data_IF_005841610416
#
_entry.id   IF_005841610416
#
_cell.length_a   1.000
_cell.length_b   1.000
_cell.length_c   1.000
_cell.angle_alpha   90.00
_cell.angle_beta   90.00
_cell.angle_gamma   90.00
#
_symmetry.space_group_name_H-M   'P 1'
#
loop_
_entity.id
_entity.type
_entity.pdbx_description
1 polymer ?
#
# COMPACT_ATOMS: atom_id res chain seq x y z
N UNK A 1 -40.01 -16.92 21.87
CA UNK A 1 -41.21 -15.68 21.87
C UNK A 1 -42.16 -16.37 20.80
N UNK A 2 -43.22 -16.68 21.29
CA UNK A 2 -44.36 -17.08 20.44
C UNK A 2 -44.40 -15.69 19.37
N UNK A 3 -45.45 -15.44 18.21
CA UNK A 3 -45.98 -14.89 17.13
C UNK A 3 -46.59 -13.48 18.15
N UNK A 4 -47.73 -14.36 18.96
CA UNK A 4 -48.39 -13.78 20.04
C UNK A 4 -47.71 -12.56 20.95
N UNK A 5 -46.68 -13.43 21.71
CA UNK A 5 -45.60 -12.58 22.29
C UNK A 5 -44.99 -11.57 21.86
N UNK A 6 -44.49 -11.32 20.20
CA UNK A 6 -44.36 -10.63 19.75
C UNK A 6 -45.32 -9.60 19.46
N UNK A 7 -46.15 -9.90 18.85
CA UNK A 7 -46.94 -8.45 18.65
C UNK A 7 -47.70 -7.68 19.61
N UNK A 8 -47.59 -8.61 21.43
CA UNK A 8 -48.06 -7.93 22.18
C UNK A 8 -46.24 -6.90 23.03
N UNK A 9 -45.51 -7.38 22.60
CA UNK A 9 -44.22 -6.46 22.98
C UNK A 9 -44.09 -5.30 22.08
N UNK A 10 -44.81 -5.59 20.40
CA UNK A 10 -44.43 -4.26 19.98
C UNK A 10 -45.71 -3.36 20.39
N UNK A 11 -46.63 -4.10 20.52
CA UNK A 11 -47.72 -3.38 20.89
C UNK A 11 -47.49 -2.35 22.16
N UNK A 12 -46.76 -3.09 23.07
CA UNK A 12 -46.47 -2.05 24.01
C UNK A 12 -45.12 -1.35 24.21
N UNK A 13 -44.86 -1.23 23.00
CA UNK A 13 -43.44 -0.06 22.50
C UNK A 13 -42.11 -0.44 23.24
N UNK A 14 -41.90 -2.41 23.39
CA UNK A 14 -41.10 -2.86 23.95
C UNK A 14 -39.60 -2.29 22.86
N UNK A 15 -38.14 -2.16 23.42
CA UNK A 15 -37.40 -2.17 22.27
C UNK A 15 -37.25 -3.64 21.69
N UNK A 16 -36.78 -3.88 20.75
CA UNK A 16 -36.33 -5.11 19.99
C UNK A 16 -35.12 -5.14 18.92
N UNK A 17 -34.79 -6.34 18.99
CA UNK A 17 -33.79 -6.41 17.92
C UNK A 17 -33.87 -7.46 16.87
N UNK A 18 -33.82 -7.96 15.99
CA UNK A 18 -34.04 -8.58 14.97
C UNK A 18 -33.06 -9.49 14.69
N UNK A 19 -33.10 -11.10 14.53
CA UNK A 19 -32.46 -11.81 14.97
C UNK A 19 -32.40 -12.56 13.76
N UNK A 20 -31.24 -13.54 12.83
CA UNK A 20 -30.99 -14.34 11.93
C UNK A 20 -31.84 -15.63 13.28
N UNK A 21 -32.72 -17.00 13.17
CA UNK A 21 -32.01 -18.12 13.34
C UNK A 21 -31.21 -18.47 13.09
N UNK A 22 -30.52 -19.27 13.41
CA UNK A 22 -29.50 -19.68 12.22
C UNK A 22 -29.89 -21.38 12.27
N UNK A 23 -29.98 -21.85 10.98
CA UNK A 23 -30.12 -23.18 10.68
C UNK A 23 -28.87 -23.98 10.62
N UNK A 24 -28.02 -23.69 11.19
CA UNK A 24 -26.41 -24.97 10.66
C UNK A 24 -26.78 -25.85 12.22
N UNK A 25 -26.05 -26.41 12.34
CA UNK A 25 -25.90 -27.54 13.43
C UNK A 25 -24.09 -27.74 13.61
N UNK A 26 -23.78 -27.81 14.93
CA UNK A 26 -22.17 -28.71 15.37
C UNK A 26 -21.57 -29.65 14.53
N UNK A 27 -22.42 -30.27 14.30
CA UNK A 27 -22.21 -31.57 13.63
C UNK A 27 -21.78 -31.27 12.39
N UNK A 28 -21.96 -30.44 11.45
CA UNK A 28 -22.36 -30.27 10.10
C UNK A 28 -21.61 -29.34 9.87
N UNK A 29 -20.50 -29.34 8.45
CA UNK A 29 -19.61 -28.91 7.82
C UNK A 29 -20.28 -28.05 6.75
N UNK A 30 -19.97 -26.59 6.20
CA UNK A 30 -20.16 -26.07 4.96
C UNK A 30 -18.55 -26.29 4.26
N UNK A 31 -18.80 -26.43 2.85
CA UNK A 31 -17.39 -26.05 2.27
C UNK A 31 -18.21 -25.07 0.79
N UNK A 32 -16.89 -23.96 0.87
CA UNK A 32 -16.71 -23.22 0.02
C UNK A 32 -16.02 -23.24 -0.66
N UNK A 33 -15.81 -22.10 -2.20
CA UNK A 33 -14.68 -22.10 -2.60
C UNK A 33 -14.21 -20.77 -2.33
N UNK A 34 -13.08 -20.46 -2.16
CA UNK A 34 -12.25 -19.05 -2.20
C UNK A 34 -11.59 -19.12 -3.07
N UNK A 35 -11.53 -18.09 -3.94
CA UNK A 35 -10.72 -17.87 -4.99
C UNK A 35 -9.38 -17.61 -5.25
N UNK A 36 -8.57 -17.11 -3.71
CA UNK A 36 -7.83 -17.34 -3.96
C UNK A 36 -6.69 -18.39 -3.05
N UNK A 37 -7.44 -19.26 -1.89
CA UNK A 37 -7.11 -19.95 -1.01
C UNK A 37 -8.13 -21.54 -1.27
N UNK A 38 -8.73 -21.78 -2.60
CA UNK A 38 -9.11 -22.83 -2.76
C UNK A 38 -10.50 -22.99 -1.69
N UNK A 39 -10.34 -24.73 -1.60
CA UNK A 39 -11.41 -25.22 -0.90
C UNK A 39 -11.36 -24.73 0.56
N UNK A 40 -12.61 -24.32 1.26
CA UNK A 40 -12.49 -24.03 2.54
C UNK A 40 -13.40 -24.84 3.08
N UNK A 41 -13.20 -25.60 4.10
CA UNK A 41 -14.02 -26.63 5.21
C UNK A 41 -14.14 -25.85 6.53
N UNK A 42 -15.43 -25.58 7.26
CA UNK A 42 -15.57 -25.34 8.18
C UNK A 42 -16.78 -25.96 8.75
N UNK A 43 -17.04 -25.16 10.04
CA UNK A 43 -18.58 -25.95 10.57
C UNK A 43 -19.32 -24.91 10.43
N UNK A 44 -21.09 -25.15 10.09
CA UNK A 44 -21.68 -24.30 9.79
C UNK A 44 -22.21 -23.05 11.28
N UNK A 45 -22.74 -22.08 10.52
CA UNK A 45 -22.81 -21.22 11.47
C UNK A 45 -24.33 -21.57 12.62
N UNK A 46 -23.98 -21.62 13.61
CA UNK A 46 -24.97 -21.71 14.67
C UNK A 46 -25.51 -20.68 15.67
N UNK A 47 -25.29 -19.08 15.12
CA UNK A 47 -25.35 -18.14 16.27
C UNK A 47 -26.27 -17.66 15.72
N UNK A 48 -27.07 -17.14 16.32
CA UNK A 48 -28.26 -16.15 15.96
C UNK A 48 -28.11 -14.82 15.93
N UNK A 49 -27.12 -14.59 15.20
CA UNK A 49 -26.46 -13.27 15.07
C UNK A 49 -27.74 -11.64 14.82
N UNK A 50 -27.59 -11.00 15.60
CA UNK A 50 -28.40 -9.85 15.11
C UNK A 50 -28.15 -8.98 13.74
N UNK A 51 -29.17 -9.08 13.34
CA UNK A 51 -29.36 -8.42 12.01
C UNK A 51 -29.96 -6.51 12.11
N UNK A 52 -30.72 -6.79 12.65
CA UNK A 52 -30.96 -4.82 12.84
C UNK A 52 -31.19 -4.39 14.59
N UNK A 53 -30.35 -3.53 15.11
CA UNK A 53 -30.65 -3.00 16.26
C UNK A 53 -31.25 -2.45 16.64
N UNK A 54 -31.78 -2.04 18.18
CA UNK A 54 -33.25 -1.40 18.28
C UNK A 54 -33.21 0.13 17.93
N UNK A 55 -31.98 0.58 16.98
CA UNK A 55 -32.18 1.93 16.43
C UNK A 55 -32.90 1.68 15.19
N UNK A 56 -33.07 0.17 14.53
CA UNK A 56 -33.55 0.20 13.07
C UNK A 56 -32.11 0.11 12.06
N UNK A 57 -30.93 0.42 12.48
CA UNK A 57 -29.48 0.42 12.09
C UNK A 57 -29.20 -1.43 11.55
N UNK A 58 -28.89 -1.40 10.16
CA UNK A 58 -28.36 -3.00 10.67
C UNK A 58 -27.11 -3.37 10.65
N UNK A 59 -26.94 -4.25 11.39
CA UNK A 59 -25.17 -4.89 11.42
C UNK A 59 -24.73 -5.21 10.24
N UNK A 60 -23.08 -4.87 10.79
CA UNK A 60 -22.50 -5.08 9.24
C UNK A 60 -22.51 -6.62 8.66
N UNK A 61 -23.03 -7.99 9.12
CA UNK A 61 -23.27 -8.92 8.83
C UNK A 61 -24.40 -9.02 7.69
N UNK A 62 -25.80 -7.87 8.17
CA UNK A 62 -27.14 -7.98 7.27
C UNK A 62 -26.87 -7.00 6.30
N UNK A 63 -26.08 -5.75 6.32
CA UNK A 63 -25.76 -4.72 5.62
C UNK A 63 -25.07 -5.12 4.41
N UNK A 64 -24.19 -6.28 4.96
CA UNK A 64 -22.95 -6.91 3.75
C UNK A 64 -24.26 -7.90 2.83
N UNK A 65 -24.91 -8.68 3.47
CA UNK A 65 -25.97 -9.23 2.16
C UNK A 65 -26.34 -8.53 1.35
N UNK A 66 -27.06 -7.40 2.04
CA UNK A 66 -28.25 -6.80 1.29
C UNK A 66 -27.80 -5.66 0.54
N UNK A 67 -26.59 -5.28 0.74
CA UNK A 67 -25.90 -4.17 -0.11
C UNK A 67 -25.09 -4.79 -0.97
N UNK A 68 -24.15 -6.31 -0.99
CA UNK A 68 -23.51 -6.86 -2.23
C UNK A 68 -24.90 -6.98 -3.09
N UNK A 69 -26.26 -7.57 -2.56
CA UNK A 69 -26.90 -7.82 -3.44
C UNK A 69 -27.85 -7.05 -4.50
N UNK A 70 -28.24 -6.05 -3.74
CA UNK A 70 -28.66 -4.56 -4.79
C UNK A 70 -27.28 -4.07 -5.29
N UNK A 71 -26.22 -3.85 -4.89
CA UNK A 71 -25.33 -3.62 -5.72
C UNK A 71 -24.59 -4.55 -6.96
N UNK A 72 -25.07 -5.83 -6.92
CA UNK A 72 -24.92 -6.66 -7.66
C UNK A 72 -22.58 -7.02 -7.78
N UNK A 73 -22.67 -7.20 -6.71
CA UNK A 73 -21.24 -7.66 -6.48
C UNK A 73 -21.08 -8.76 -6.69
N UNK A 74 -19.86 -8.96 -7.67
CA UNK A 74 -20.10 -10.28 -7.82
C UNK A 74 -18.74 -11.05 -7.06
N UNK A 75 -17.62 -10.52 -6.54
CA UNK A 75 -16.37 -10.52 -5.83
C UNK A 75 -16.32 -10.05 -4.57
N UNK A 76 -16.29 -10.55 -3.70
CA UNK A 76 -15.86 -10.02 -2.15
C UNK A 76 -14.82 -10.53 -1.83
N UNK A 77 -13.94 -9.29 -1.97
CA UNK A 77 -12.47 -8.95 -1.62
C UNK A 77 -11.88 -8.50 -0.14
N UNK A 78 -12.04 -8.80 0.68
CA UNK A 78 -11.24 -8.92 1.80
C UNK A 78 -10.35 -9.39 2.50
N UNK A 79 -10.12 -8.76 3.82
CA UNK A 79 -8.61 -9.77 4.64
C UNK A 79 -9.19 -11.13 5.43
N UNK A 80 -7.95 -11.59 5.72
CA UNK A 80 -8.50 -13.47 5.93
C UNK A 80 -8.89 -13.59 7.40
N UNK A 81 -9.38 -12.34 8.05
CA UNK A 81 -9.79 -12.31 9.34
C UNK A 81 -11.56 -12.29 9.29
N UNK A 82 -11.79 -12.55 8.01
CA UNK A 82 -13.13 -12.00 7.68
C UNK A 82 -13.57 -13.63 7.47
N UNK A 83 -12.61 -14.83 6.86
CA UNK A 83 -12.44 -15.97 6.75
C UNK A 83 -13.90 -16.48 7.86
N UNK A 84 -13.48 -16.81 8.86
CA UNK A 84 -14.52 -17.25 9.85
C UNK A 84 -16.09 -16.59 9.89
N UNK A 85 -16.56 -15.47 9.28
CA UNK A 85 -17.80 -14.96 9.50
C UNK A 85 -18.67 -15.29 7.04
N UNK A 86 -17.48 -16.22 7.06
CA UNK A 86 -18.45 -16.23 5.17
C UNK A 86 -19.78 -17.73 6.07
N UNK A 87 -19.29 -18.84 7.00
CA UNK A 87 -20.37 -19.21 7.06
C UNK A 87 -21.67 -18.81 7.22
N UNK A 88 -21.78 -17.76 8.23
CA UNK A 88 -23.00 -16.92 8.36
C UNK A 88 -23.54 -16.06 7.21
N UNK A 89 -22.70 -15.44 6.39
CA UNK A 89 -22.55 -14.49 5.41
C UNK A 89 -23.39 -15.13 4.14
N UNK A 90 -22.91 -16.73 3.65
CA UNK A 90 -23.73 -17.88 3.03
C UNK A 90 -25.03 -18.01 3.46
N UNK A 91 -25.19 -18.45 4.87
CA UNK A 91 -26.40 -18.27 5.30
C UNK A 91 -27.57 -17.52 5.56
N UNK A 92 -26.85 -16.40 5.34
CA UNK A 92 -27.78 -14.97 5.26
C UNK A 92 -28.22 -14.88 4.03
N UNK A 93 -27.36 -14.52 2.66
CA UNK A 93 -27.48 -14.73 1.63
C UNK A 93 -28.82 -15.63 0.95
N UNK A 94 -28.84 -17.13 1.56
CA UNK A 94 -29.70 -18.00 1.19
C UNK A 94 -30.53 -17.76 1.65
N UNK A 95 -30.87 -17.22 3.21
CA UNK A 95 -32.05 -16.72 3.97
C UNK A 95 -32.71 -15.45 3.04
N UNK A 96 -32.17 -14.66 2.48
CA UNK A 96 -32.71 -13.40 1.84
C UNK A 96 -33.12 -14.05 0.70
N UNK A 97 -32.87 -15.20 0.20
CA UNK A 97 -32.75 -15.67 -1.41
C UNK A 97 -32.17 -14.99 -2.44
N UNK A 98 -30.95 -14.35 -1.85
CA UNK A 98 -29.45 -13.67 -2.53
C UNK A 98 -28.75 -14.93 -3.16
N UNK A 99 -28.43 -14.43 -3.90
CA UNK A 99 -27.28 -15.37 -4.81
C UNK A 99 -25.78 -14.79 -4.21
N UNK A 100 -25.15 -15.79 -3.50
CA UNK A 100 -24.29 -15.99 -2.97
C UNK A 100 -23.37 -15.33 -3.74
N UNK A 101 -22.11 -13.93 -3.38
CA UNK A 101 -20.91 -14.06 -3.98
C UNK A 101 -20.21 -14.43 -4.04
N UNK A 102 -19.11 -14.67 -4.98
CA UNK A 102 -17.44 -15.30 -4.84
C UNK A 102 -16.91 -14.66 -3.78
N UNK A 103 -15.72 -15.34 -2.99
CA UNK A 103 -14.77 -15.19 -1.86
C UNK A 103 -13.73 -14.61 -2.00
N UNK A 104 -12.94 -13.68 -2.08
CA UNK A 104 -11.49 -13.92 -2.03
C UNK A 104 -10.83 -13.60 -1.24
N UNK A 105 -10.08 -14.07 -0.06
CA UNK A 105 -9.36 -13.44 1.09
C UNK A 105 -8.08 -13.38 0.79
N UNK A 106 -7.68 -12.47 0.84
CA UNK A 106 -6.41 -11.91 1.11
C UNK A 106 -5.49 -11.95 2.14
N UNK A 107 -4.34 -12.33 2.51
CA UNK A 107 -3.07 -12.34 3.65
C UNK A 107 -3.47 -11.42 4.32
N UNK A 108 -2.64 -11.24 5.68
CA UNK A 108 -2.25 -9.55 6.02
C UNK A 108 -1.40 -9.78 5.55
N UNK A 109 -0.83 -8.25 5.75
CA UNK A 109 0.53 -7.22 5.93
C UNK A 109 1.34 -7.65 7.42
N UNK A 110 2.43 -7.91 7.39
CA UNK A 110 3.00 -8.54 8.41
C UNK A 110 3.83 -7.52 8.35
N UNK A 111 4.23 -7.36 9.58
CA UNK A 111 5.36 -6.94 9.91
C UNK A 111 6.43 -7.51 11.02
N UNK A 112 7.68 -7.92 11.22
CA UNK A 112 8.59 -7.95 12.12
C UNK A 112 8.81 -6.92 13.20
N UNK A 113 8.10 -7.52 14.49
CA UNK A 113 8.35 -6.74 15.81
C UNK A 113 9.88 -6.45 16.01
N UNK A 114 10.73 -5.18 16.21
CA UNK A 114 11.75 -5.21 16.46
C UNK A 114 12.08 -5.44 17.93
N UNK A 115 11.45 -5.97 18.69
CA UNK A 115 11.52 -6.19 20.55
C UNK A 115 11.61 -7.57 20.39
N UNK A 116 10.89 -8.54 19.67
CA UNK A 116 10.77 -9.84 19.80
C UNK A 116 10.78 -10.69 18.96
N UNK A 117 11.16 -10.40 17.79
CA UNK A 117 11.35 -10.65 16.40
C UNK A 117 10.35 -11.96 15.83
N UNK A 118 8.98 -11.57 16.23
CA UNK A 118 7.67 -12.30 16.02
C UNK A 118 7.35 -11.22 14.52
N UNK A 119 6.35 -12.31 13.91
CA UNK A 119 5.85 -11.52 13.18
C UNK A 119 4.46 -11.23 13.70
N UNK A 120 4.22 -10.00 13.47
CA UNK A 120 2.14 -9.19 13.79
C UNK A 120 2.01 -8.85 12.61
N UNK A 121 0.60 -8.51 12.28
CA UNK A 121 -0.09 -7.83 11.76
C UNK A 121 0.26 -6.60 12.16
N UNK A 122 0.58 -5.45 10.45
CA UNK A 122 0.48 -4.39 10.91
C UNK A 122 -0.68 -3.25 11.13
N UNK A 123 -0.13 -2.57 12.40
CA UNK A 123 -1.30 -1.87 12.94
C UNK A 123 -1.33 -0.13 12.86
N UNK A 124 -2.24 0.03 12.18
CA UNK A 124 -2.42 2.10 12.24
C UNK A 124 -1.75 2.47 13.72
N UNK A 125 -1.75 2.24 14.72
CA UNK A 125 -1.31 2.47 16.17
C UNK A 125 -0.04 2.45 16.16
N UNK A 126 0.58 1.69 15.99
CA UNK A 126 2.30 1.33 15.99
C UNK A 126 3.08 0.93 14.71
N UNK A 127 2.74 1.15 13.81
CA UNK A 127 3.56 1.20 12.62
C UNK A 127 2.82 2.39 11.37
N UNK A 128 3.76 3.51 11.45
CA UNK A 128 3.27 4.75 10.43
C UNK A 128 2.59 4.47 9.07
N UNK A 129 3.97 3.52 9.07
CA UNK A 129 3.58 2.66 7.03
C UNK A 129 2.13 1.88 7.28
N UNK A 130 1.32 1.87 8.12
CA UNK A 130 0.01 1.01 8.07
C UNK A 130 -0.79 2.03 7.01
N UNK A 131 -0.57 3.53 7.31
CA UNK A 131 -1.47 4.40 6.65
C UNK A 131 -0.79 5.53 5.76
N UNK A 132 -1.69 5.40 4.09
CA UNK A 132 -1.54 6.17 3.19
C UNK A 132 -0.60 7.20 3.41
N UNK A 133 -0.86 7.72 4.67
CA UNK A 133 -0.50 9.75 4.54
C UNK A 133 1.21 9.31 4.52
N UNK A 134 1.45 8.35 5.30
CA UNK A 134 3.10 8.16 5.30
C UNK A 134 3.69 7.98 4.44
N UNK A 135 3.18 7.21 3.21
CA UNK A 135 3.74 7.59 2.19
C UNK A 135 3.71 8.94 1.32
N UNK A 136 2.66 9.35 0.79
CA UNK A 136 2.72 10.39 0.98
C UNK A 136 3.22 11.55 1.19
N UNK A 137 3.13 11.80 2.01
CA UNK A 137 4.32 12.80 3.25
C UNK A 137 5.69 12.48 2.94
N UNK A 138 5.95 10.99 2.87
CA UNK A 138 6.95 10.97 2.55
C UNK A 138 7.77 10.93 0.95
N UNK A 139 6.94 11.26 0.16
CA UNK A 139 7.03 11.31 -1.03
C UNK A 139 7.10 10.44 -1.91
N UNK A 140 6.68 9.16 -1.87
CA UNK A 140 6.66 7.99 -2.45
C UNK A 140 5.96 8.12 -3.44
N UNK A 141 6.42 8.10 -4.89
CA UNK A 141 5.46 7.82 -6.28
C UNK A 141 3.89 6.55 -6.03
N UNK A 142 3.00 7.36 -6.29
CA UNK A 142 1.89 6.47 -6.01
C UNK A 142 1.98 4.62 -7.11
N UNK A 143 2.89 5.12 -7.72
CA UNK A 143 3.27 3.76 -8.82
C UNK A 143 3.80 3.29 -8.12
N UNK A 144 5.33 3.48 -7.14
CA UNK A 144 6.02 2.77 -6.07
C UNK A 144 5.34 1.71 -5.30
N UNK A 145 4.35 2.61 -4.81
CA UNK A 145 3.45 1.80 -3.40
C UNK A 145 2.75 0.69 -4.17
N UNK A 146 2.13 0.90 -5.42
CA UNK A 146 1.32 0.09 -6.30
C UNK A 146 2.10 -0.95 -6.90
N UNK A 147 3.15 -0.95 -6.87
CA UNK A 147 3.93 -2.10 -7.47
C UNK A 147 4.69 -3.03 -6.53
N UNK A 148 4.57 -2.23 -5.35
CA UNK A 148 5.34 -2.97 -4.26
C UNK A 148 4.09 -3.25 -3.67
N UNK A 149 3.06 -3.48 -3.47
CA UNK A 149 1.72 -3.92 -3.25
C UNK A 149 1.58 -4.99 -3.99
N UNK A 150 1.88 -4.79 -5.81
CA UNK A 150 1.51 -5.93 -6.41
C UNK A 150 2.86 -7.32 -5.87
N UNK A 151 4.22 -6.74 -5.99
CA UNK A 151 5.07 -7.54 -5.56
C UNK A 151 5.10 -8.40 -4.43
N UNK A 152 4.36 -8.10 -3.26
CA UNK A 152 3.64 -9.04 -2.14
C UNK A 152 2.61 -10.21 -2.14
N UNK A 153 1.68 -9.60 -2.95
CA UNK A 153 0.36 -10.57 -3.74
C UNK A 153 0.28 -11.25 -4.56
N UNK A 154 1.26 -11.04 -5.65
CA UNK A 154 1.48 -11.69 -6.62
C UNK A 154 2.90 -12.15 -7.44
N UNK A 155 3.33 -13.29 -6.78
CA UNK A 155 4.14 -13.60 -7.64
C UNK A 155 4.94 -13.58 -9.15
N UNK A 156 4.13 -13.42 -9.93
CA UNK A 156 4.41 -13.25 -11.48
C UNK A 156 4.57 -11.41 -11.52
N UNK A 157 4.26 -10.47 -10.39
CA UNK A 157 4.49 -9.57 -10.80
C UNK A 157 6.19 -8.79 -11.00
N UNK A 158 6.89 -9.64 -10.00
CA UNK A 158 8.09 -8.97 -10.31
C UNK A 158 8.99 -9.76 -11.70
N UNK A 159 8.58 -10.58 -12.41
CA UNK A 159 8.68 -11.21 -13.58
C UNK A 159 8.53 -10.38 -14.97
N UNK A 160 7.17 -9.84 -14.65
CA UNK A 160 6.43 -9.72 -15.64
C UNK A 160 7.41 -8.05 -16.00
N UNK A 161 7.20 -7.51 -13.97
CA UNK A 161 8.09 -6.28 -14.35
C UNK A 161 9.42 -6.12 -15.40
N UNK A 162 10.22 -7.26 -14.86
CA UNK A 162 11.43 -7.31 -15.72
C UNK A 162 11.68 -7.15 -16.92
N UNK A 163 10.75 -8.19 -17.75
CA UNK A 163 9.99 -8.10 -18.64
C UNK A 163 9.75 -6.85 -19.87
N UNK A 164 9.20 -6.27 -18.85
CA UNK A 164 7.99 -5.17 -19.22
C UNK A 164 8.77 -3.49 -18.47
N UNK A 165 10.04 -3.19 -18.16
CA UNK A 165 10.18 -2.08 -17.27
C UNK A 165 9.68 -1.19 -17.60
N UNK A 166 9.11 -0.48 -18.55
CA UNK A 166 8.24 1.11 -18.93
C UNK A 166 7.18 0.77 -19.23
N UNK A 167 6.67 -0.55 -19.49
CA UNK A 167 4.82 -0.58 -19.41
C UNK A 167 3.93 -0.07 -18.13
N UNK A 168 2.96 0.36 -18.70
CA UNK A 168 2.05 1.14 -17.47
C UNK A 168 1.71 -0.42 -16.85
N UNK A 169 1.24 -0.03 -15.09
CA UNK A 169 1.36 -1.20 -14.56
C UNK A 169 -0.24 -2.28 -14.68
N UNK A 170 -1.36 -1.12 -15.22
CA UNK A 170 -2.36 -1.16 -15.66
C UNK A 170 -2.58 -2.77 -16.76
N UNK A 171 -1.21 -2.69 -17.59
CA UNK A 171 -0.92 -4.00 -18.45
C UNK A 171 -0.58 -5.55 -17.96
N UNK A 172 -0.50 -5.27 -16.55
CA UNK A 172 -0.14 -6.24 -16.00
C UNK A 172 -1.45 -7.35 -15.64
N UNK A 173 -1.53 -8.84 -16.31
CA UNK A 173 -2.54 -9.85 -16.55
C UNK A 173 -2.75 -10.26 -14.89
N UNK A 174 -3.60 -9.01 -14.51
CA UNK A 174 -3.77 -9.85 -12.89
C UNK A 174 -4.86 -10.61 -13.15
N UNK A 175 -4.27 -11.11 -11.85
CA UNK A 175 -5.43 -12.68 -11.85
C UNK A 175 -5.45 -13.00 -10.06
N UNK A 176 -6.56 -12.71 -9.62
CA UNK A 176 -6.85 -13.43 -8.03
C UNK A 176 -6.50 -14.68 -7.80
N UNK A 177 -6.34 -15.57 -8.91
CA UNK A 177 -6.14 -17.35 -8.43
C UNK A 177 -4.69 -17.27 -8.14
N UNK A 178 -3.80 -16.03 -8.88
CA UNK A 178 -2.08 -16.10 -9.07
C UNK A 178 -1.94 -15.38 -7.71
N UNK A 179 -2.56 -15.08 -6.38
CA UNK A 179 -2.47 -13.86 -5.13
C UNK A 179 -1.62 -14.77 -4.55
N UNK A 180 -1.17 -15.09 -3.89
CA UNK A 180 -0.69 -15.26 -2.36
C UNK A 180 -1.98 -15.75 -1.66
N UNK A 181 -1.71 -16.37 -0.93
CA UNK A 181 -2.36 -17.31 0.55
C UNK A 181 -1.96 -17.16 1.66
N UNK A 182 -0.81 -16.92 1.76
CA UNK A 182 0.73 -16.52 3.06
C UNK A 182 0.51 -15.20 3.30
N UNK A 183 1.19 -14.83 4.32
CA UNK A 183 0.90 -13.60 5.06
C UNK A 183 2.42 -12.95 4.23
N UNK A 184 2.25 -11.73 4.09
CA UNK A 184 3.24 -11.02 3.26
C UNK A 184 3.89 -9.94 4.05
N UNK A 185 5.13 -9.96 4.30
CA UNK A 185 5.93 -9.07 4.96
C UNK A 185 6.42 -7.71 4.58
N UNK A 186 5.85 -7.06 5.33
CA UNK A 186 6.36 -5.63 5.07
C UNK A 186 8.00 -5.13 5.19
N UNK A 187 8.07 -4.91 4.06
CA UNK A 187 9.90 -4.11 4.02
C UNK A 187 10.08 -3.06 3.44
N UNK A 188 10.84 -2.09 4.18
CA UNK A 188 10.90 -0.79 3.22
C UNK A 188 11.73 -0.62 2.67
N UNK A 189 13.31 -1.40 2.84
CA UNK A 189 13.99 -1.59 1.93
C UNK A 189 13.97 -1.83 0.19
N UNK A 190 12.81 -2.78 0.23
CA UNK A 190 12.41 -3.25 -0.62
C UNK A 190 11.66 -2.58 -1.70
N UNK A 191 10.88 -1.63 -0.58
CA UNK A 191 9.31 -0.60 -1.43
C UNK A 191 10.75 0.63 -1.48
N UNK A 192 11.93 0.93 -1.19
CA UNK A 192 12.59 1.73 -1.84
C UNK A 192 13.49 1.73 -3.00
N UNK A 193 13.67 0.01 -3.17
CA UNK A 193 14.61 -0.80 -4.20
C UNK A 193 13.67 -0.36 -5.65
N UNK A 194 12.25 -0.83 -4.98
CA UNK A 194 10.84 -0.59 -6.23
C UNK A 194 10.69 0.77 -6.48
N UNK A 195 10.69 1.52 -5.43
CA UNK A 195 10.68 2.81 -5.92
C UNK A 195 11.49 3.84 -6.42
N UNK A 196 12.66 3.44 -6.52
CA UNK A 196 14.57 3.47 -7.30
C UNK A 196 14.20 3.25 -8.91
N UNK A 197 13.39 2.02 -8.92
CA UNK A 197 13.20 1.40 -10.20
C UNK A 197 12.05 2.22 -10.86
N UNK A 198 10.76 2.48 -10.35
CA UNK A 198 9.96 3.22 -10.82
C UNK A 198 10.40 4.66 -11.49
N UNK A 199 11.34 5.61 -10.69
CA UNK A 199 11.78 6.90 -10.67
C UNK A 199 12.57 6.92 -11.80
N UNK A 200 13.68 5.50 -11.55
CA UNK A 200 14.59 5.98 -12.96
C UNK A 200 14.40 5.80 -14.09
N UNK A 201 13.14 5.38 -14.53
CA UNK A 201 12.37 5.45 -15.78
C UNK A 201 11.64 6.53 -16.05
N UNK A 202 11.26 7.60 -15.21
CA UNK A 202 10.60 8.56 -15.60
C UNK A 202 11.51 9.72 -16.00
N UNK A 203 11.21 10.58 -17.56
CA UNK A 203 11.60 11.57 -17.99
C UNK A 203 12.33 12.60 -16.54
N UNK A 204 13.05 13.29 -16.80
CA UNK A 204 13.26 14.20 -15.98
C UNK A 204 12.54 15.67 -15.81
N UNK A 205 11.55 15.99 -16.57
CA UNK A 205 10.67 16.79 -16.55
C UNK A 205 9.56 16.44 -15.53
N UNK A 206 9.24 14.77 -15.82
CA UNK A 206 8.42 14.00 -14.65
C UNK A 206 8.89 14.26 -13.13
N UNK A 207 10.12 13.92 -13.31
CA UNK A 207 10.33 13.98 -11.83
C UNK A 207 10.65 15.39 -11.25
N UNK A 208 10.97 16.28 -12.32
CA UNK A 208 10.76 18.01 -11.71
C UNK A 208 9.29 17.96 -11.19
N UNK A 209 8.59 17.90 -11.98
CA UNK A 209 7.39 18.19 -11.55
C UNK A 209 6.39 17.47 -10.42
N UNK A 210 6.67 15.79 -10.02
CA UNK A 210 6.79 15.33 -8.69
C UNK A 210 7.14 16.09 -7.70
N UNK A 211 8.50 16.44 -8.16
CA UNK A 211 9.62 16.86 -6.90
C UNK A 211 8.48 18.27 -6.33
N UNK A 212 8.69 19.35 -7.64
CA UNK A 212 8.26 20.54 -7.07
C UNK A 212 6.36 20.30 -6.40
N UNK A 213 5.81 19.46 -6.92
CA UNK A 213 4.19 18.55 -6.79
C UNK A 213 4.60 18.66 -4.88
N UNK A 214 5.16 17.96 -4.52
CA UNK A 214 5.56 17.09 -3.63
C UNK A 214 5.73 18.63 -2.22
N UNK A 215 7.32 19.27 -2.86
CA UNK A 215 7.91 20.12 -1.84
C UNK A 215 6.95 21.96 -2.19
N UNK A 216 5.72 22.17 -2.72
CA UNK A 216 4.85 22.85 -2.46
C UNK A 216 4.16 22.48 -1.25
N UNK A 217 4.05 21.36 -0.91
CA UNK A 217 2.87 21.24 0.17
C UNK A 217 3.37 20.47 1.37
N UNK A 218 5.03 20.10 1.62
CA UNK A 218 5.83 19.37 2.28
C UNK A 218 6.89 20.14 2.71
N UNK A 219 7.42 21.00 1.80
CA UNK A 219 8.88 21.73 2.19
C UNK A 219 8.53 22.58 1.56
N UNK A 220 7.70 23.89 1.68
CA UNK A 220 8.04 24.87 1.04
C UNK A 220 9.02 25.52 0.76
N UNK A 221 10.04 25.75 1.22
CA UNK A 221 11.17 26.34 1.16
C UNK A 221 11.94 26.10 0.31
N UNK A 222 11.84 24.60 0.28
CA UNK A 222 12.45 23.97 -1.10
C UNK A 222 11.72 24.21 -2.44
N UNK A 223 10.30 24.10 -2.47
CA UNK A 223 9.99 24.53 -3.18
C UNK A 223 10.16 25.61 -4.01
N UNK A 224 10.12 26.93 -2.94
CA UNK A 224 10.90 28.22 -4.22
C UNK A 224 12.53 27.96 -4.72
N UNK A 225 13.08 27.30 -3.62
CA UNK A 225 14.28 27.47 -4.10
C UNK A 225 14.81 26.43 -5.84
N UNK A 226 13.51 25.27 -5.75
CA UNK A 226 14.00 24.83 -6.41
C UNK A 226 13.08 24.46 -8.28
N UNK A 227 11.98 25.63 -7.60
CA UNK A 227 11.64 26.57 -8.94
C UNK A 227 12.23 27.56 -9.00
N UNK A 228 12.83 28.11 -9.00
CA UNK A 228 13.21 29.18 -8.74
C UNK A 228 13.71 29.61 -10.22
N UNK A 229 14.08 28.67 -11.17
CA UNK A 229 14.80 27.99 -12.46
C UNK A 229 14.55 26.41 -12.32
N UNK A 230 13.34 26.51 -13.32
CA UNK A 230 12.43 25.24 -13.53
C UNK A 230 13.93 24.70 -14.66
N UNK A 231 14.64 25.08 -16.09
CA UNK A 231 15.02 25.14 -16.74
C UNK A 231 16.34 24.53 -16.24
N UNK A 232 17.14 24.93 -15.39
CA UNK A 232 18.26 24.60 -14.58
C UNK A 232 17.63 23.07 -13.56
N UNK A 233 16.93 22.96 -13.05
CA UNK A 233 16.20 22.52 -11.71
C UNK A 233 16.18 20.53 -12.67
N UNK A 234 15.46 21.19 -13.80
CA UNK A 234 15.27 19.73 -14.73
C UNK A 234 16.39 19.12 -15.53
N UNK A 235 17.58 20.33 -15.62
CA UNK A 235 18.42 19.97 -16.30
C UNK A 235 19.48 18.74 -14.76
N UNK A 236 19.36 19.39 -13.77
CA UNK A 236 19.79 18.58 -12.87
C UNK A 236 19.51 17.30 -12.72
N UNK A 237 17.94 17.13 -12.60
CA UNK A 237 17.17 16.15 -12.52
C UNK A 237 17.07 15.21 -13.66
N UNK A 238 18.33 15.59 -14.80
CA UNK A 238 18.38 14.76 -16.17
C UNK A 238 19.40 14.22 -16.30
N UNK A 239 20.61 14.33 -15.10
CA UNK A 239 22.08 14.22 -14.88
C UNK A 239 21.89 12.41 -15.04
N UNK A 240 22.45 11.81 -15.88
CA UNK A 240 22.65 10.72 -15.67
C UNK A 240 21.34 9.48 -16.37
N UNK A 241 20.24 10.01 -16.29
CA UNK A 241 19.03 9.58 -16.57
C UNK A 241 18.78 9.05 -18.11
N UNK A 242 19.42 9.87 -18.85
CA UNK A 242 19.05 9.43 -20.33
C UNK A 242 19.92 8.20 -20.79
N UNK A 243 20.95 7.23 -19.83
CA UNK A 243 21.64 6.40 -20.18
C UNK A 243 20.95 5.11 -20.00
N UNK A 244 21.40 3.78 -20.86
CA UNK A 244 21.34 3.01 -21.04
C UNK A 244 20.88 2.15 -19.61
N UNK A 245 21.76 2.15 -18.55
CA UNK A 245 21.37 2.42 -17.08
C UNK A 245 21.14 3.30 -16.61
N UNK A 246 20.03 3.95 -16.34
CA UNK A 246 19.83 4.61 -15.88
C UNK A 246 20.11 5.24 -14.01
N UNK A 247 20.47 6.07 -13.17
CA UNK A 247 20.79 6.29 -11.91
C UNK A 247 19.46 5.48 -11.38
N UNK A 248 19.56 5.11 -9.90
CA UNK A 248 18.40 4.48 -9.41
C UNK A 248 18.72 5.34 -7.78
N UNK A 249 19.07 6.56 -7.59
CA UNK A 249 19.95 7.00 -6.33
C UNK A 249 18.40 7.42 -5.35
N UNK A 250 17.15 8.25 -6.29
CA UNK A 250 16.19 8.47 -5.28
C UNK A 250 15.09 7.43 -5.52
N UNK A 251 14.54 7.14 -3.93
CA UNK A 251 13.71 6.58 -3.64
C UNK A 251 12.35 7.10 -3.59
N UNK A 252 12.60 8.39 -2.90
CA UNK A 252 11.84 9.57 -2.40
C UNK A 252 11.69 11.02 -2.75
N UNK A 253 10.47 11.36 -3.08
CA UNK A 253 10.50 12.94 -3.15
C UNK A 253 11.15 13.67 -2.45
N UNK A 254 11.22 13.60 -1.03
CA UNK A 254 11.68 14.15 0.12
C UNK A 254 12.83 13.98 0.57
N UNK A 255 13.89 13.25 -0.34
CA UNK A 255 15.33 12.71 -0.29
C UNK A 255 15.71 13.55 -1.30
N UNK A 256 14.97 14.23 -2.67
CA UNK A 256 15.81 14.84 -3.54
C UNK A 256 16.16 16.43 -2.88
N UNK A 257 15.89 17.11 -2.00
CA UNK A 257 16.78 18.56 -1.34
C UNK A 257 18.06 18.28 -1.04
N UNK A 258 18.28 17.08 -0.68
CA UNK A 258 19.51 17.11 0.30
C UNK A 258 20.21 16.16 -0.75
N UNK A 259 19.99 15.20 -1.90
CA UNK A 259 20.69 14.70 -2.72
C UNK A 259 20.91 15.83 -3.70
N UNK A 260 20.19 16.99 -4.18
CA UNK A 260 20.57 17.81 -5.08
C UNK A 260 20.97 19.59 -4.49
N UNK A 261 21.59 19.49 -2.95
CA UNK A 261 22.05 20.32 -2.27
C UNK A 261 23.37 21.44 -2.90
N UNK A 262 23.97 20.44 -3.28
CA UNK A 262 25.38 20.83 -3.74
C UNK A 262 25.28 21.86 -5.41
N UNK A 263 24.04 21.64 -6.38
CA UNK A 263 24.11 22.42 -6.80
C UNK A 263 23.17 23.55 -7.07
N UNK A 264 22.71 23.59 -5.44
CA UNK A 264 21.79 25.19 -5.36
C UNK A 264 22.35 25.72 -4.12
N UNK A 265 23.23 26.99 -4.76
CA UNK A 265 24.07 27.93 -3.47
C UNK A 265 23.06 27.86 -2.41
N UNK A 266 21.75 28.00 -2.22
CA UNK A 266 20.84 28.58 -0.90
C UNK A 266 21.21 27.23 -0.08
N UNK A 267 21.14 25.58 -0.46
CA UNK A 267 20.84 24.68 0.35
C UNK A 267 22.59 24.22 0.47
N UNK A 268 23.62 24.88 -0.32
CA UNK A 268 24.64 24.39 -0.46
C UNK A 268 25.69 24.27 1.01
N UNK A 269 25.82 23.28 1.80
CA UNK A 269 26.34 23.66 3.41
C UNK A 269 28.07 22.98 3.12
N UNK A 270 28.52 23.63 2.89
CA UNK A 270 30.34 22.81 2.82
C UNK A 270 30.99 22.22 4.45
N UNK A 271 30.84 20.92 4.06
CA UNK A 271 31.82 19.82 5.19
C UNK A 271 32.98 19.91 4.84
N UNK A 272 33.79 21.24 5.59
CA UNK A 272 35.66 20.77 5.39
C UNK A 272 36.06 20.31 6.49
N UNK A 273 35.30 18.89 6.98
CA UNK A 273 35.95 17.89 8.01
C UNK A 273 36.52 16.90 7.08
N UNK A 274 37.96 16.74 7.00
CA UNK A 274 38.88 15.91 6.29
C UNK A 274 38.65 14.22 7.32
N UNK A 275 38.77 13.53 6.28
CA UNK A 275 39.07 12.36 6.88
C UNK A 275 40.33 12.52 7.70
N UNK A 276 40.44 11.35 8.68
CA UNK A 276 41.58 10.71 9.89
C UNK A 276 42.72 10.58 8.68
N UNK A 277 42.48 9.58 8.02
CA UNK A 277 43.55 9.29 7.02
C UNK A 277 44.14 10.22 5.94
N UNK A 278 43.52 11.97 5.89
CA UNK A 278 43.94 12.72 4.69
C UNK A 278 44.27 14.05 5.81
N UNK A 279 45.83 14.48 6.01
CA UNK A 279 46.42 15.66 6.29
C UNK A 279 45.81 17.03 5.53
N UNK A 280 45.79 18.27 6.16
CA UNK A 280 45.78 19.04 5.39
C UNK A 280 45.93 19.75 4.28
N UNK A 281 47.40 19.38 4.44
CA UNK A 281 48.65 19.42 3.41
C UNK A 281 47.87 18.70 2.34
N UNK A 282 48.08 17.26 2.37
CA UNK A 282 47.58 16.50 1.24
C UNK A 282 46.13 17.19 0.70
N UNK A 283 45.40 17.45 1.51
CA UNK A 283 44.28 17.97 0.86
C UNK A 283 44.16 18.85 0.21
N UNK A 284 45.05 20.09 0.57
CA UNK A 284 45.70 21.37 -0.08
C UNK A 284 46.31 21.05 -1.69
N UNK A 285 47.15 19.77 -1.11
CA UNK A 285 47.96 19.72 -2.73
C UNK A 285 47.23 18.87 -3.38
N UNK A 286 46.40 18.03 -2.99
CA UNK A 286 45.41 18.10 -4.20
C UNK A 286 44.16 18.82 -4.64
N UNK A 287 43.63 19.94 -3.92
CA UNK A 287 43.14 21.28 -4.57
C UNK A 287 43.88 21.74 -5.44
N UNK A 288 45.17 22.24 -4.84
CA UNK A 288 45.80 22.66 -5.45
C UNK A 288 46.41 22.25 -7.08
N UNK A 289 46.50 21.08 -7.63
CA UNK A 289 46.71 20.31 -8.22
C UNK A 289 45.38 19.80 -9.14
N UNK A 290 43.74 19.70 -8.58
CA UNK A 290 42.91 19.83 -9.34
C UNK A 290 42.55 21.04 -10.04
N UNK A 291 42.74 22.27 -9.32
CA UNK A 291 42.83 23.39 -9.98
C UNK A 291 43.82 23.74 -11.00
N UNK A 292 44.70 23.50 -11.25
CA UNK A 292 45.53 23.73 -12.18
C UNK A 292 45.17 22.83 -13.50
N UNK A 293 44.83 22.01 -13.38
CA UNK A 293 44.60 20.65 -14.34
C UNK A 293 42.65 20.93 -14.76
N UNK A 294 41.86 21.16 -13.79
CA UNK A 294 40.58 21.22 -14.39
C UNK A 294 40.63 22.47 -15.47
N UNK A 295 39.64 21.24 -16.76
CA UNK A 295 39.22 22.22 -18.01
C UNK A 295 37.71 22.33 -17.82
N UNK A 296 37.16 23.33 -17.80
CA UNK A 296 35.69 22.97 -17.55
C UNK A 296 34.85 22.10 -19.11
N UNK A 297 35.50 21.71 -19.81
CA UNK A 297 35.51 21.08 -20.88
C UNK A 297 35.36 19.20 -20.85
N UNK A 298 35.78 19.20 -19.39
CA UNK A 298 36.40 17.49 -19.00
C UNK A 298 35.12 17.63 -18.00
N UNK A 299 34.09 17.16 -19.00
CA UNK A 299 32.45 16.40 -18.69
C UNK A 299 33.03 14.45 -18.11
#
# INVERSE_FOLDING_TARGET
>A
LTLEDIEKNLAEGKQWVLRLRSSGSEDKKIIFDDVIRGKIEMPENIIDEVLLKSDGIPTYHFAHACDDHFMRTTHVIRGEEWISSVPKHIELFKVCGYKVPKYAHTPQVLKTDEETGDKRKLSKRKDPEAAVGYFVEGGFPKESVLEYLLTLINSNFEDWRRANPKEDISKFPFNLKKMSSRGCLFDLVKLNDVSKNVISVMSATEVYENVANWAKVYDPEFYDIFTADPTFSTAVMNIDRENPKPRKDIARWSEVKDYVAYFFKPLYQPDYTLPENISAEDAKAIAEKYLAEFDLADD
#
